data_IF_546245971192
#
_entry.id   IF_546245971192
#
_cell.length_a   1.000
_cell.length_b   1.000
_cell.length_c   1.000
_cell.angle_alpha   90.00
_cell.angle_beta   90.00
_cell.angle_gamma   90.00
#
_symmetry.space_group_name_H-M   'P 1'
#
loop_
_entity.id
_entity.type
_entity.pdbx_description
1 polymer ?
#
# COMPACT_ATOMS: atom_id res chain seq x y z
N UNK A 1 12.96 3.18 -20.31
CA UNK A 1 12.26 3.45 -18.90
C UNK A 1 12.24 5.25 -18.69
N UNK A 2 11.41 5.37 -18.15
CA UNK A 2 11.07 7.05 -17.78
C UNK A 2 12.14 6.94 -16.61
N UNK A 3 13.07 8.30 -16.67
CA UNK A 3 14.46 7.90 -15.92
C UNK A 3 14.09 8.70 -15.12
N UNK A 4 13.55 8.48 -13.75
CA UNK A 4 13.70 8.24 -12.66
C UNK A 4 14.11 6.68 -11.60
N UNK A 5 14.85 6.92 -10.92
CA UNK A 5 15.28 6.36 -9.99
C UNK A 5 14.08 5.98 -9.07
N UNK A 6 13.14 6.87 -8.78
CA UNK A 6 12.36 6.45 -8.07
C UNK A 6 10.82 7.40 -8.31
N UNK A 7 9.85 5.93 -7.98
CA UNK A 7 8.22 5.93 -8.31
C UNK A 7 7.51 7.00 -6.73
N UNK A 8 6.91 7.50 -7.14
CA UNK A 8 5.83 8.03 -6.21
C UNK A 8 4.66 7.93 -6.40
N UNK A 9 3.56 6.93 -6.77
CA UNK A 9 2.19 7.34 -7.30
C UNK A 9 1.34 6.45 -6.45
N UNK A 10 -0.12 6.91 -6.62
CA UNK A 10 -1.26 6.27 -5.67
C UNK A 10 -2.06 5.52 -6.72
N UNK A 11 -2.49 4.79 -6.19
CA UNK A 11 -3.66 3.63 -7.21
C UNK A 11 -4.62 3.33 -6.37
N UNK A 12 -5.89 3.46 -7.35
CA UNK A 12 -7.52 3.21 -6.57
C UNK A 12 -7.50 1.89 -7.26
N UNK A 13 -8.21 0.81 -6.29
CA UNK A 13 -8.67 -0.43 -6.60
C UNK A 13 -10.05 -0.72 -6.06
N UNK A 14 -10.44 -2.02 -6.07
CA UNK A 14 -11.28 -2.43 -5.44
C UNK A 14 -13.24 -2.41 -6.00
N UNK A 15 -13.11 -1.73 -6.65
CA UNK A 15 -14.75 -0.93 -7.26
C UNK A 15 -15.62 -2.04 -7.22
N UNK A 16 -14.87 -3.13 -8.63
CA UNK A 16 -15.44 -4.85 -8.99
C UNK A 16 -16.07 -5.40 -7.68
N UNK A 17 -15.66 -5.20 -6.67
CA UNK A 17 -16.18 -5.33 -4.92
C UNK A 17 -16.73 -5.14 -3.72
N UNK A 18 -16.69 -3.64 -4.71
CA UNK A 18 -17.57 -2.66 -4.14
C UNK A 18 -16.87 -2.42 -2.50
N UNK A 19 -15.28 -2.20 -2.63
CA UNK A 19 -14.86 -1.94 -1.59
C UNK A 19 -13.84 -0.63 -2.10
N UNK A 20 -13.88 0.26 -2.52
CA UNK A 20 -12.69 1.18 -3.26
C UNK A 20 -11.54 1.28 -2.33
N UNK A 21 -10.17 1.25 -2.34
CA UNK A 21 -9.38 1.53 -1.71
C UNK A 21 -8.20 2.64 -2.70
N UNK A 22 -7.62 3.23 -1.78
CA UNK A 22 -6.48 4.05 -2.28
C UNK A 22 -4.84 2.98 -2.20
N UNK A 23 -4.15 3.14 -2.46
CA UNK A 23 -3.13 2.66 -2.04
C UNK A 23 -1.44 3.67 -2.50
N UNK A 24 -1.06 4.21 -1.67
CA UNK A 24 0.01 4.63 -2.25
C UNK A 24 1.51 3.94 -2.09
N UNK A 25 1.93 3.95 -3.43
CA UNK A 25 3.30 3.35 -3.74
C UNK A 25 4.84 4.26 -3.91
N UNK A 26 5.55 3.97 -3.18
CA UNK A 26 7.05 4.52 -3.24
C UNK A 26 8.10 3.22 -3.64
N UNK A 27 8.52 3.71 -4.71
CA UNK A 27 9.47 2.67 -5.13
C UNK A 27 10.93 3.36 -5.62
N UNK A 28 12.14 3.17 -5.06
CA UNK A 28 13.01 3.56 -5.17
C UNK A 28 14.08 2.01 -5.71
N UNK A 29 15.30 2.62 -6.67
CA UNK A 29 16.45 1.61 -7.10
C UNK A 29 17.39 1.98 -6.03
N UNK A 30 18.05 1.13 -5.20
CA UNK A 30 19.08 1.35 -4.19
C UNK A 30 19.98 0.07 -4.18
N UNK A 31 21.43 0.38 -4.74
CA UNK A 31 22.25 -0.69 -4.67
C UNK A 31 21.93 -2.43 -5.67
N UNK A 32 21.20 -1.02 -7.26
CA UNK A 32 20.66 -2.12 -7.50
C UNK A 32 19.47 -3.27 -7.33
N UNK A 33 19.21 -2.26 -6.47
CA UNK A 33 17.80 -3.36 -5.85
C UNK A 33 16.61 -2.64 -5.80
N UNK A 34 15.68 -3.02 -6.29
CA UNK A 34 14.24 -1.94 -6.31
C UNK A 34 13.83 -2.13 -4.69
N UNK A 35 13.44 -1.07 -3.78
CA UNK A 35 12.75 -0.84 -3.00
C UNK A 35 11.89 -0.21 -2.86
N UNK A 36 10.78 -0.99 -2.72
CA UNK A 36 9.06 -0.74 -2.48
C UNK A 36 8.74 -0.90 -1.42
N UNK A 37 7.75 0.42 -1.39
CA UNK A 37 6.83 0.51 0.13
C UNK A 37 5.83 0.94 -0.60
N UNK A 38 4.83 0.02 0.51
CA UNK A 38 3.14 0.47 0.19
C UNK A 38 2.70 0.42 1.49
N UNK A 39 1.90 1.58 1.05
CA UNK A 39 1.18 2.50 2.58
C UNK A 39 -0.30 2.59 2.18
N UNK A 40 -1.11 2.64 2.93
CA UNK A 40 -2.65 2.81 2.76
C UNK A 40 -2.90 3.94 4.41
N UNK A 41 -3.96 4.22 4.29
CA UNK A 41 -4.62 4.69 5.81
C UNK A 41 -5.34 3.81 5.93
N UNK A 42 -5.04 2.96 7.59
CA UNK A 42 -6.14 2.13 8.24
C UNK A 42 -7.00 3.11 8.80
N UNK A 43 -8.74 2.32 8.91
CA UNK A 43 -9.49 2.74 10.12
C UNK A 43 -9.97 1.50 10.31
N UNK A 44 -9.51 1.82 11.88
CA UNK A 44 -10.24 0.22 12.70
C UNK A 44 -11.49 0.06 12.80
N UNK A 45 -12.40 -0.22 12.90
CA UNK A 45 -13.99 -0.89 12.90
C UNK A 45 -14.39 -1.35 13.81
N UNK A 46 -13.53 -2.12 14.51
CA UNK A 46 -13.87 -3.07 15.84
C UNK A 46 -12.59 -4.11 16.23
N UNK A 47 -12.81 -3.68 17.76
CA UNK A 47 -11.96 -4.30 18.40
C UNK A 47 -12.14 -5.57 19.78
N UNK A 48 -11.10 -6.34 19.73
CA UNK A 48 -11.84 -7.21 20.68
C UNK A 48 -10.18 -7.77 21.19
N UNK A 49 -10.86 -9.02 22.12
CA UNK A 49 -10.05 -9.42 23.09
C UNK A 49 -10.23 -11.30 22.86
N UNK A 50 -9.18 -11.89 22.27
CA UNK A 50 -8.77 -13.51 22.07
C UNK A 50 -9.12 -14.40 23.48
N UNK A 51 -10.24 -14.85 24.02
CA UNK A 51 -10.53 -15.66 25.25
C UNK A 51 -10.16 -17.25 25.36
N UNK A 52 -9.15 -17.39 25.47
CA UNK A 52 -8.57 -18.29 25.23
C UNK A 52 -8.30 -19.19 26.99
N UNK A 53 -9.46 -20.75 26.79
CA UNK A 53 -9.92 -21.30 28.00
C UNK A 53 -9.01 -22.47 28.20
#
# INVERSE_FOLDING_TARGET
>A
MFGTEKINLCVEQGYEMKRPSLIHIRAEEIESKNNIRLGEKVESIADGKWNVR
#
